data_IF_690219898002
#
_entry.id   IF_690219898002
#
_cell.length_a   1.000
_cell.length_b   1.000
_cell.length_c   1.000
_cell.angle_alpha   90.00
_cell.angle_beta   90.00
_cell.angle_gamma   90.00
#
_symmetry.space_group_name_H-M   'P 1'
#
loop_
_entity.id
_entity.type
_entity.pdbx_description
1 polymer ?
#
# COMPACT_ATOMS: atom_id res chain seq x y z
N UNK A 1 -0.77 2.01 21.17
CA UNK A 1 -1.53 0.96 20.40
C UNK A 1 0.27 0.02 20.01
N UNK A 2 -0.33 -1.30 19.73
CA UNK A 2 0.93 -1.92 19.86
C UNK A 2 1.36 -1.65 18.50
N UNK A 3 2.79 -1.91 18.89
CA UNK A 3 3.37 -1.18 16.69
C UNK A 3 2.76 -2.07 15.74
N UNK A 4 2.55 -3.83 16.29
CA UNK A 4 2.17 -4.71 14.92
C UNK A 4 0.69 -5.10 15.20
N UNK A 5 -0.13 -4.74 15.62
CA UNK A 5 -1.45 -4.17 15.92
C UNK A 5 -1.63 -3.03 15.02
N UNK A 6 -0.85 -1.90 15.41
CA UNK A 6 -1.47 -0.53 14.47
C UNK A 6 -0.87 -1.06 12.94
N UNK A 7 0.34 -1.51 12.37
CA UNK A 7 0.34 -1.30 11.05
C UNK A 7 -0.24 -2.91 10.60
N UNK A 8 -0.82 -4.01 11.09
CA UNK A 8 -1.85 -4.50 10.98
C UNK A 8 -2.98 -4.29 10.48
N UNK A 9 -3.44 -3.27 11.62
CA UNK A 9 -4.91 -3.17 11.03
C UNK A 9 -4.91 -2.32 9.93
N UNK A 10 -3.48 -1.24 9.69
CA UNK A 10 -3.96 -0.41 8.09
C UNK A 10 -3.95 -1.12 6.87
N UNK A 11 -3.10 -2.20 7.10
CA UNK A 11 -2.49 -3.02 5.78
C UNK A 11 -4.26 -4.01 5.46
N UNK A 12 -4.32 -4.69 6.71
CA UNK A 12 -5.71 -5.13 6.54
C UNK A 12 -6.98 -4.20 5.95
N UNK A 13 -7.42 -3.21 6.45
CA UNK A 13 -8.08 -2.02 5.80
C UNK A 13 -7.50 -1.43 4.70
N UNK A 14 -6.43 -1.34 4.06
CA UNK A 14 -5.60 -1.05 2.61
C UNK A 14 -6.26 -1.61 1.76
N UNK A 15 -5.93 -3.41 2.25
CA UNK A 15 -6.44 -4.82 0.97
C UNK A 15 -7.81 -4.25 0.65
N UNK A 16 -8.33 -4.58 1.99
CA UNK A 16 -10.37 -4.64 1.84
C UNK A 16 -10.38 -3.42 1.01
N UNK A 17 -9.74 -2.08 1.33
CA UNK A 17 -10.51 -1.18 0.40
C UNK A 17 -9.93 -1.07 -0.97
N UNK A 18 -8.86 -1.48 -1.34
CA UNK A 18 -8.44 -1.99 -2.93
C UNK A 18 -9.56 -3.10 -3.30
N UNK A 19 -9.84 -4.07 -2.34
CA UNK A 19 -10.56 -4.79 -3.19
C UNK A 19 -12.28 -4.28 -3.17
N UNK A 20 -12.32 -3.66 -2.55
CA UNK A 20 -13.74 -3.02 -2.03
C UNK A 20 -14.04 -2.25 -3.16
N UNK A 21 -12.74 -1.82 -4.03
CA UNK A 21 -12.84 -0.96 -5.21
C UNK A 21 -12.53 -1.42 -6.61
N UNK A 22 -12.18 -2.48 -6.90
CA UNK A 22 -11.38 -3.45 -7.76
C UNK A 22 -10.46 -3.01 -8.48
N UNK A 23 -9.28 -2.91 -7.47
CA UNK A 23 -7.95 -2.38 -7.68
C UNK A 23 -7.40 -3.33 -7.57
N UNK A 24 -6.92 -4.31 -8.56
CA UNK A 24 -6.01 -5.59 -8.35
C UNK A 24 -4.68 -5.42 -8.76
N UNK A 25 -3.61 -6.24 -8.63
CA UNK A 25 -2.23 -6.31 -8.75
C UNK A 25 -2.15 -7.20 -10.19
N UNK A 26 -2.87 -8.25 -10.31
CA UNK A 26 -2.83 -9.50 -10.67
C UNK A 26 -2.35 -9.73 -12.28
N UNK A 27 -2.21 -8.60 -13.04
CA UNK A 27 -1.46 -8.14 -13.94
C UNK A 27 -0.29 -8.19 -13.87
N UNK A 28 0.42 -7.52 -12.87
CA UNK A 28 1.85 -7.50 -12.46
C UNK A 28 2.69 -8.76 -12.12
N UNK A 29 3.87 -8.64 -12.31
CA UNK A 29 4.83 -10.00 -11.66
C UNK A 29 4.81 -10.22 -10.60
N UNK A 30 3.86 -9.17 -9.47
CA UNK A 30 3.93 -9.56 -8.19
C UNK A 30 2.38 -8.61 -8.06
N UNK A 31 1.56 -9.62 -7.25
CA UNK A 31 0.63 -9.12 -7.01
C UNK A 31 0.55 -8.53 -5.14
N UNK A 32 0.66 -7.88 -5.30
CA UNK A 32 1.15 -6.64 -4.07
C UNK A 32 0.00 -6.90 -2.72
N UNK A 33 -1.09 -7.46 -3.38
CA UNK A 33 -2.34 -7.79 -1.96
C UNK A 33 -1.67 -9.03 -1.68
N UNK A 34 -1.81 -9.78 -2.79
CA UNK A 34 -1.10 -11.02 -2.27
C UNK A 34 0.22 -11.16 -1.23
N UNK A 35 0.99 -10.65 -1.72
CA UNK A 35 2.47 -10.39 -0.95
C UNK A 35 1.86 -9.74 0.69
N UNK A 36 1.09 -8.62 0.74
CA UNK A 36 1.11 -8.28 2.04
C UNK A 36 -0.27 -9.49 3.03
N UNK A 37 -1.43 -9.94 2.31
CA UNK A 37 -1.84 -11.35 2.87
C UNK A 37 -0.97 -11.98 3.77
N UNK A 38 -0.05 -12.55 2.49
CA UNK A 38 0.80 -13.83 2.89
C UNK A 38 2.06 -12.68 4.21
N UNK A 39 1.93 -11.79 4.33
CA UNK A 39 3.22 -11.57 5.35
C UNK A 39 2.36 -11.22 6.36
N UNK A 40 0.74 -10.36 6.52
CA UNK A 40 0.30 -10.88 7.81
C UNK A 40 -0.44 -11.84 8.19
N UNK A 41 -0.40 -13.08 7.44
CA UNK A 41 -0.26 -14.11 8.30
C UNK A 41 1.09 -14.94 8.46
N UNK A 42 1.88 -14.42 8.61
CA UNK A 42 3.16 -14.80 8.77
C UNK A 42 3.53 -15.32 7.53
N UNK A 43 3.82 -16.14 6.72
CA UNK A 43 3.96 -16.63 5.19
C UNK A 43 4.74 -16.15 4.04
N UNK A 44 5.34 -15.40 5.04
CA UNK A 44 6.37 -14.76 3.83
C UNK A 44 7.67 -14.95 4.69
N UNK A 45 8.79 -14.77 3.79
CA UNK A 45 10.01 -14.45 4.24
C UNK A 45 10.06 -12.94 3.82
N UNK A 46 10.90 -12.19 4.26
CA UNK A 46 11.18 -10.91 4.13
C UNK A 46 11.95 -10.56 3.01
N UNK A 47 12.59 -11.43 2.41
CA UNK A 47 13.07 -11.42 1.00
C UNK A 47 11.52 -11.41 -0.16
N UNK A 48 11.04 -11.79 0.17
CA UNK A 48 9.93 -12.13 -0.94
C UNK A 48 9.34 -10.51 -1.03
N UNK A 49 8.95 -9.90 0.23
CA UNK A 49 8.27 -8.68 0.19
C UNK A 49 10.12 -7.81 -0.69
N UNK A 50 10.54 -7.86 -0.08
CA UNK A 50 11.84 -6.94 -0.60
C UNK A 50 12.09 -6.75 -2.52
N UNK A 51 11.90 -8.44 -2.96
CA UNK A 51 12.16 -8.59 -4.34
C UNK A 51 11.20 -8.07 -5.08
N UNK A 52 9.32 -7.81 -4.43
CA UNK A 52 8.70 -7.24 -5.10
C UNK A 52 8.52 -5.81 -5.01
N UNK A 53 9.47 -5.59 -3.82
CA UNK A 53 9.14 -3.82 -3.90
C UNK A 53 10.50 -2.91 -4.97
N UNK A 54 11.68 -3.83 -4.89
CA UNK A 54 12.39 -3.38 -5.75
C UNK A 54 11.51 -3.73 -7.17
N UNK A 55 10.82 -4.66 -7.96
CA UNK A 55 10.46 -4.71 -8.68
C UNK A 55 8.95 -3.54 -9.35
N UNK A 56 8.56 -3.37 -8.31
CA UNK A 56 7.50 -1.80 -8.13
C UNK A 56 8.61 -0.95 -8.64
N UNK A 57 9.82 -0.29 -7.77
CA UNK A 57 10.34 0.84 -8.18
C UNK A 57 10.94 0.82 -9.67
N UNK A 58 11.35 -0.24 -10.12
CA UNK A 58 12.26 -0.65 -11.66
C UNK A 58 10.98 0.06 -12.34
N UNK A 59 9.51 -0.97 -12.06
CA UNK A 59 8.52 -0.39 -12.67
C UNK A 59 8.32 1.15 -13.28
N UNK A 60 8.49 1.76 -12.05
CA UNK A 60 8.26 3.42 -12.32
C UNK A 60 9.54 4.10 -13.29
N UNK A 61 10.48 4.14 -12.98
CA UNK A 61 11.92 4.26 -13.60
C UNK A 61 12.05 3.69 -14.29
N UNK A 62 11.65 2.68 -14.99
CA UNK A 62 11.86 2.27 -16.54
C UNK A 62 10.50 3.10 -17.73
N UNK A 63 9.70 3.96 -16.84
CA UNK A 63 8.59 4.64 -17.56
C UNK A 63 8.75 5.73 -17.40
N UNK A 64 10.09 6.34 -16.67
CA UNK A 64 10.54 7.94 -16.49
C UNK A 64 9.32 8.20 -15.57
N UNK A 65 8.33 7.81 -14.94
CA UNK A 65 7.18 8.14 -13.89
C UNK A 65 7.09 8.60 -12.70
N UNK A 66 8.86 8.76 -12.43
CA UNK A 66 8.48 9.36 -10.87
C UNK A 66 7.71 10.68 -10.08
N UNK A 67 7.26 11.53 -11.22
CA UNK A 67 6.44 12.59 -10.59
C UNK A 67 4.82 12.10 -11.36
N UNK A 68 4.48 11.45 -12.16
CA UNK A 68 3.34 10.65 -12.41
C UNK A 68 2.52 10.21 -11.21
N UNK A 69 1.27 10.98 -11.69
CA UNK A 69 0.14 11.09 -10.21
C UNK A 69 -1.61 10.91 -11.42
N UNK A 70 -1.76 10.45 -12.81
CA UNK A 70 -2.68 10.90 -13.12
C UNK A 70 -2.62 9.42 -13.97
N UNK A 71 -1.65 8.80 -14.30
CA UNK A 71 -1.81 7.35 -14.89
C UNK A 71 -2.24 6.70 -14.16
N UNK A 72 -3.33 5.73 -14.33
CA UNK A 72 -4.19 4.26 -13.31
C UNK A 72 -3.11 3.36 -12.98
N UNK A 73 -2.51 2.90 -13.79
CA UNK A 73 -1.22 1.87 -13.79
C UNK A 73 -0.11 2.56 -12.96
N UNK A 74 0.39 3.78 -12.86
CA UNK A 74 0.98 4.30 -12.45
C UNK A 74 0.92 4.53 -10.95
N UNK A 75 -0.37 5.29 -10.63
CA UNK A 75 -1.01 5.09 -9.51
C UNK A 75 -1.26 4.06 -8.89
N UNK A 76 -1.71 2.41 -9.26
CA UNK A 76 -1.77 1.21 -8.83
C UNK A 76 -0.65 0.93 -8.64
N UNK A 77 1.00 1.43 -9.32
CA UNK A 77 2.19 0.43 -8.88
C UNK A 77 2.57 1.40 -7.40
N UNK A 78 1.96 2.50 -7.28
CA UNK A 78 2.80 3.49 -6.03
C UNK A 78 1.73 2.91 -4.65
N UNK A 79 0.24 2.42 -5.28
CA UNK A 79 -0.45 1.48 -3.79
C UNK A 79 0.44 0.13 -3.51
N UNK A 80 0.62 -0.19 -4.75
CA UNK A 80 1.80 -1.52 -4.25
C UNK A 80 3.02 -1.58 -3.81
N UNK A 81 3.73 -0.57 -3.76
CA UNK A 81 4.76 0.41 -2.97
C UNK A 81 4.65 0.76 -1.59
N UNK A 82 3.07 1.32 -1.35
CA UNK A 82 2.83 1.60 -0.06
C UNK A 82 2.28 -0.14 0.70
N UNK A 83 1.78 -0.68 -0.17
CA UNK A 83 1.57 -1.72 1.04
C UNK A 83 2.84 -2.56 1.08
N UNK A 84 4.13 -2.55 0.38
CA UNK A 84 5.23 -3.32 0.49
C UNK A 84 6.14 -2.64 1.52
N UNK A 85 6.00 -1.04 1.39
CA UNK A 85 6.95 -0.51 2.45
C UNK A 85 6.68 -0.69 3.83
N UNK A 86 5.88 -0.13 4.83
CA UNK A 86 5.17 -0.08 5.38
C UNK A 86 5.66 -1.63 6.36
N UNK A 87 6.61 -1.10 7.63
CA UNK A 87 6.65 -3.04 8.16
C UNK A 87 6.85 -2.09 10.21
N UNK A 88 6.84 -3.00 10.88
CA UNK A 88 6.49 -2.74 12.42
C UNK A 88 7.97 -1.78 12.81
N UNK A 89 9.05 -1.99 11.70
CA UNK A 89 9.91 -0.94 12.93
C UNK A 89 10.22 0.23 12.02
N UNK A 90 9.20 0.87 10.94
CA UNK A 90 8.87 1.77 9.88
C UNK A 90 7.60 2.87 10.82
N UNK A 91 7.75 3.28 12.04
CA UNK A 91 6.59 3.44 12.42
C UNK A 91 6.75 5.08 12.68
N UNK A 92 8.22 5.50 12.91
CA UNK A 92 7.73 7.10 12.63
C UNK A 92 7.33 8.12 11.76
N UNK A 93 7.44 7.25 10.80
CA UNK A 93 6.69 7.89 9.22
C UNK A 93 5.20 7.43 9.17
N UNK A 94 4.78 6.32 9.80
CA UNK A 94 3.59 5.49 10.21
C UNK A 94 2.10 6.54 9.18
N UNK A 95 2.23 7.66 10.27
CA UNK A 95 0.65 8.71 9.46
C UNK A 95 1.11 9.56 8.17
N UNK A 96 2.24 9.82 8.11
CA UNK A 96 2.87 10.30 6.65
C UNK A 96 2.78 8.84 4.96
N UNK A 97 3.22 7.44 5.36
CA UNK A 97 2.44 6.48 4.65
C UNK A 97 0.95 6.41 4.85
N UNK A 98 0.05 6.60 5.83
CA UNK A 98 -1.40 6.17 5.45
C UNK A 98 -1.82 7.81 4.84
N UNK A 99 -1.17 8.99 5.07
CA UNK A 99 -1.43 9.59 4.36
C UNK A 99 -1.03 9.91 2.78
N UNK A 100 -0.19 9.51 2.52
CA UNK A 100 0.53 9.37 1.21
C UNK A 100 -0.30 7.81 0.49
N UNK A 101 -1.34 6.90 1.16
CA UNK A 101 -2.20 6.07 0.21
C UNK A 101 -3.17 6.40 0.22
N UNK A 102 -3.61 7.31 1.17
CA UNK A 102 -4.97 8.20 1.06
C UNK A 102 -5.24 8.78 -0.46
N UNK A 103 -4.15 9.66 -0.27
CA UNK A 103 -3.55 11.06 -1.14
C UNK A 103 -4.01 9.82 -2.93
N UNK A 104 -3.06 9.04 -2.99
CA UNK A 104 -2.83 7.75 -4.17
C UNK A 104 -4.76 7.21 -4.32
N UNK A 105 -5.26 7.08 -3.44
CA UNK A 105 -6.94 6.64 -3.32
C UNK A 105 -7.58 7.80 -4.37
N UNK A 106 -7.09 8.82 -3.28
CA UNK A 106 -8.10 9.91 -4.36
C UNK A 106 -7.88 10.23 -5.64
N UNK A 107 -6.53 10.06 -5.74
CA UNK A 107 -6.03 10.78 -6.92
C UNK A 107 -6.53 9.65 -7.75
N UNK A 108 -6.54 8.47 -7.51
CA UNK A 108 -7.38 6.84 -7.88
C UNK A 108 -8.75 7.27 -8.35
N UNK A 109 -9.28 8.14 -7.47
CA UNK A 109 -11.03 8.63 -8.05
C UNK A 109 -12.16 8.02 -6.78
N UNK A 110 -11.13 7.59 -5.52
CA UNK A 110 -12.09 6.87 -4.17
C UNK A 110 -12.77 7.80 -3.56
N UNK A 111 -13.61 7.69 -3.30
CA UNK A 111 -14.37 8.68 -2.39
C UNK A 111 -13.98 8.78 -0.77
N UNK A 112 -13.88 9.94 -0.26
CA UNK A 112 -13.59 10.02 0.94
C UNK A 112 -14.42 9.52 2.05
N UNK A 113 -15.70 9.01 2.36
CA UNK A 113 -16.65 8.17 2.95
C UNK A 113 -15.41 6.45 2.67
N UNK A 114 -14.84 6.21 1.73
CA UNK A 114 -14.47 4.67 1.46
C UNK A 114 -13.05 4.69 2.50
N UNK A 115 -12.99 6.24 2.50
CA UNK A 115 -10.85 6.53 2.85
C UNK A 115 -11.34 6.54 4.47
N UNK A 116 -12.49 6.64 5.04
CA UNK A 116 -12.67 7.41 6.66
C UNK A 116 -12.16 6.51 7.78
N UNK A 117 -12.05 4.73 7.33
CA UNK A 117 -11.42 4.29 8.41
C UNK A 117 -9.88 4.20 8.26
N UNK A 118 -8.95 4.62 7.48
CA UNK A 118 -7.74 4.79 7.27
C UNK A 118 -7.05 5.98 7.99
N UNK A 119 -8.19 7.21 7.62
CA UNK A 119 -7.71 8.43 8.59
C UNK A 119 -8.26 8.48 9.82
N UNK A 120 -9.20 7.82 10.04
CA UNK A 120 -9.21 7.79 11.39
C UNK A 120 -8.10 6.39 12.39
N UNK A 121 -7.71 5.93 11.77
CA UNK A 121 -6.47 5.33 12.30
C UNK A 121 -5.51 6.35 12.63
N UNK A 122 -4.90 7.30 11.62
CA UNK A 122 -3.86 8.47 11.85
C UNK A 122 -4.15 8.89 13.18
N UNK A 123 -5.78 9.16 13.46
CA UNK A 123 -5.74 10.34 14.73
C UNK A 123 -6.21 9.34 16.40
N UNK A 124 -6.09 8.29 15.93
CA UNK A 124 -5.68 7.11 16.87
C UNK A 124 -4.76 6.63 18.04
N UNK A 125 -3.42 7.26 17.02
CA UNK A 125 -1.93 6.95 17.00
C UNK A 125 -1.12 8.27 17.89
#
# INVERSE_FOLDING_TARGET
MDAKILVNSYLNSAVTILSECDITFKDFDYDAIDVTKRRLNGCIVSKDREDALDWYWNYIDERKAPMEFYNKDILRVRLGICLLTIDVDQLEDFNEHVSWFVTLMKNYGVSDGKLQILTNLCLKN
#
